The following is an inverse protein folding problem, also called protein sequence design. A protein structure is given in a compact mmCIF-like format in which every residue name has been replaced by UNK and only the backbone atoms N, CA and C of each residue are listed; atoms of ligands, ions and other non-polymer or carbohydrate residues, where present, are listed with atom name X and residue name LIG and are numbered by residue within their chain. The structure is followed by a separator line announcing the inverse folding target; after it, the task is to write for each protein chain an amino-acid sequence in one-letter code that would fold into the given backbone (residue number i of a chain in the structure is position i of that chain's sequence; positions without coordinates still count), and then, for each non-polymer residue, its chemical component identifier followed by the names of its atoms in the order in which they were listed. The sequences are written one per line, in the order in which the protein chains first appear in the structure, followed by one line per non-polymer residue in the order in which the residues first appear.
data_IF_706825694740
#
_entry.id   IF_706825694740
#
_cell.length_a   1.000
_cell.length_b   1.000
_cell.length_c   1.000
_cell.angle_alpha   90.00
_cell.angle_beta   90.00
_cell.angle_gamma   90.00
#
_symmetry.space_group_name_H-M   'P 1'
#
loop_
_entity.id
_entity.type
_entity.pdbx_description
1 polymer ?
#
# COMPACT_ATOMS: atom_id res chain seq x y z
N UNK A 1 -7.78 -7.35 -15.79
CA UNK A 1 -5.77 -7.23 -15.82
C UNK A 1 -5.57 -5.77 -15.66
N UNK A 2 -6.35 -4.34 -15.47
CA UNK A 2 -6.23 -3.48 -14.62
C UNK A 2 -6.14 -3.50 -13.41
N UNK A 3 -7.06 -4.31 -12.32
CA UNK A 3 -7.17 -4.52 -11.31
C UNK A 3 -6.13 -5.08 -9.75
N UNK A 4 -5.30 -6.29 -10.98
CA UNK A 4 -3.84 -7.14 -10.65
C UNK A 4 -2.48 -5.82 -10.70
N UNK A 5 -2.25 -4.84 -12.28
CA UNK A 5 -2.08 -3.97 -12.51
C UNK A 5 -1.97 -2.56 -11.40
N UNK A 6 -3.56 -2.56 -11.08
CA UNK A 6 -4.02 -1.58 -10.57
C UNK A 6 -3.38 -1.38 -8.62
N UNK A 7 -3.77 -2.33 -8.35
CA UNK A 7 -3.22 -2.90 -7.06
C UNK A 7 -1.32 -2.40 -7.02
N UNK A 8 -1.05 -2.72 -8.28
CA UNK A 8 0.89 -2.65 -8.11
C UNK A 8 0.91 -1.15 -8.84
N UNK A 9 0.09 -0.41 -9.14
CA UNK A 9 0.54 1.04 -9.92
C UNK A 9 -0.40 2.11 -8.61
N UNK A 10 -0.82 1.64 -7.43
CA UNK A 10 -1.21 2.95 -6.50
C UNK A 10 0.00 3.07 -5.52
N UNK A 11 1.06 2.28 -6.06
CA UNK A 11 2.31 2.81 -5.72
C UNK A 11 2.98 3.93 -6.11
N UNK A 12 3.02 3.66 -7.44
CA UNK A 12 3.45 4.51 -8.31
C UNK A 12 2.52 6.26 -9.13
N UNK A 13 1.82 6.23 -8.38
CA UNK A 13 1.31 7.44 -9.26
C UNK A 13 1.05 8.79 -7.98
N UNK A 14 2.01 9.06 -7.05
CA UNK A 14 2.06 9.47 -6.01
C UNK A 14 3.34 10.92 -6.50
N UNK A 15 4.04 10.90 -7.58
CA UNK A 15 5.24 11.41 -8.27
C UNK A 15 5.50 11.83 -9.02
N UNK A 16 5.36 13.24 -9.49
CA UNK A 16 5.34 13.71 -10.42
C UNK A 16 7.12 14.19 -11.20
N UNK A 17 7.49 14.17 -12.27
CA UNK A 17 8.50 14.22 -12.72
C UNK A 17 9.36 15.05 -12.45
N UNK A 18 10.60 14.90 -11.45
CA UNK A 18 11.56 15.93 -10.74
C UNK A 18 12.79 16.36 -12.13
N UNK A 19 12.61 17.45 -12.52
CA UNK A 19 13.60 17.57 -13.36
C UNK A 19 15.45 17.51 -13.40
N UNK A 20 15.50 16.10 -13.95
CA UNK A 20 17.42 15.75 -13.86
C UNK A 20 18.42 17.12 -13.81
N UNK A 21 19.30 17.47 -13.00
CA UNK A 21 20.30 18.36 -13.45
C UNK A 21 21.46 17.06 -13.46
N UNK A 22 22.15 17.32 -15.02
CA UNK A 22 23.69 16.80 -15.44
C UNK A 22 24.74 17.16 -15.08
N UNK A 23 25.51 16.72 -13.85
CA UNK A 23 26.62 17.17 -13.45
C UNK A 23 28.28 16.30 -14.14
N UNK A 24 28.54 16.49 -14.52
CA UNK A 24 29.92 15.87 -15.49
C UNK A 24 31.42 15.55 -13.63
N UNK A 25 31.45 15.08 -13.63
CA UNK A 25 32.92 14.94 -12.75
C UNK A 25 33.56 13.82 -13.32
N UNK A 26 34.92 14.34 -13.54
CA UNK A 26 36.38 13.44 -14.05
C UNK A 26 36.65 11.97 -13.26
N UNK A 27 36.77 11.19 -14.05
CA UNK A 27 37.64 10.07 -13.23
C UNK A 27 38.94 10.51 -12.88
N UNK A 28 39.25 9.69 -11.85
CA UNK A 28 40.41 9.42 -10.94
C UNK A 28 40.63 7.90 -11.14
N UNK A 29 41.54 7.00 -11.91
CA UNK A 29 41.97 5.91 -12.09
C UNK A 29 42.82 5.43 -10.63
N UNK A 30 42.15 4.27 -9.63
CA UNK A 30 42.44 3.98 -9.05
C UNK A 30 42.79 2.48 -8.84
N UNK A 31 43.99 1.47 -9.30
CA UNK A 31 44.15 0.68 -9.38
C UNK A 31 43.58 -0.65 -8.49
N UNK A 32 42.16 -0.52 -8.74
CA UNK A 32 41.40 -1.58 -7.74
C UNK A 32 40.79 -2.76 -8.55
N UNK A 33 40.71 -3.84 -8.08
CA UNK A 33 39.42 -4.92 -8.75
C UNK A 33 38.45 -4.56 -9.27
N UNK A 34 38.09 -4.88 -10.53
CA UNK A 34 36.94 -4.07 -11.32
C UNK A 34 36.07 -4.63 -10.55
N UNK A 35 34.74 -3.43 -9.95
CA UNK A 35 33.67 -3.98 -9.37
C UNK A 35 32.95 -4.75 -10.64
N UNK A 36 31.38 -5.87 -10.24
CA UNK A 36 30.38 -6.40 -10.94
C UNK A 36 29.78 -5.38 -10.75
N UNK A 37 28.58 -4.80 -12.16
CA UNK A 37 27.53 -4.35 -12.17
C UNK A 37 26.79 -3.88 -10.96
N UNK A 38 26.97 -5.10 -10.31
CA UNK A 38 25.89 -5.27 -9.26
C UNK A 38 26.31 -4.77 -8.27
N UNK A 39 27.69 -5.17 -7.86
CA UNK A 39 28.77 -4.65 -6.87
C UNK A 39 28.67 -3.13 -6.79
N UNK A 40 28.81 -2.51 -8.22
CA UNK A 40 28.55 -0.83 -8.48
C UNK A 40 26.85 -0.36 -7.97
N UNK A 41 26.06 -1.18 -8.24
CA UNK A 41 24.40 -0.65 -7.89
C UNK A 41 24.47 -0.90 -6.06
N UNK A 42 25.03 -1.78 -5.47
CA UNK A 42 24.93 -1.79 -4.10
C UNK A 42 25.66 -0.68 -3.68
N UNK A 43 26.66 -0.39 -3.92
CA UNK A 43 27.15 0.99 -3.57
C UNK A 43 26.66 2.30 -3.60
N UNK A 44 26.16 2.22 -4.79
CA UNK A 44 25.14 3.34 -5.06
C UNK A 44 23.90 3.78 -4.38
N UNK A 45 23.23 2.35 -3.93
CA UNK A 45 22.39 2.17 -3.16
C UNK A 45 22.84 2.97 -1.85
N UNK A 46 23.74 2.03 -1.11
CA UNK A 46 24.23 2.26 0.01
C UNK A 46 24.31 3.62 0.15
N UNK A 47 25.58 4.24 -0.60
CA UNK A 47 26.18 5.51 -0.30
C UNK A 47 24.92 7.01 -0.25
N UNK A 48 23.72 6.31 -1.71
CA UNK A 48 23.33 7.77 -1.60
C UNK A 48 21.56 7.71 -0.48
N UNK A 49 21.20 6.80 -0.56
CA UNK A 49 20.81 6.24 1.39
C UNK A 49 21.43 6.50 2.45
N UNK A 50 22.58 6.17 2.51
CA UNK A 50 23.47 7.40 3.62
C UNK A 50 23.37 8.67 3.96
N UNK A 51 23.81 9.49 2.37
CA UNK A 51 23.44 10.73 2.46
C UNK A 51 22.31 11.67 2.58
N UNK A 52 21.52 10.34 2.18
CA UNK A 52 19.97 11.57 1.43
C UNK A 52 18.47 11.16 2.23
N UNK A 53 18.82 9.99 2.78
CA UNK A 53 17.73 9.87 3.80
C UNK A 53 17.59 10.43 5.19
N UNK A 54 16.29 11.27 5.81
CA UNK A 54 16.17 11.74 6.92
C UNK A 54 17.14 11.41 8.28
N UNK A 55 16.78 9.88 8.29
CA UNK A 55 17.31 9.27 9.01
C UNK A 55 16.86 7.64 8.75
N UNK A 56 18.35 7.18 8.20
CA UNK A 56 18.24 6.04 7.51
C UNK A 56 19.01 5.30 8.64
N UNK A 57 19.04 5.22 9.77
CA UNK A 57 19.47 4.55 11.47
C UNK A 57 18.40 4.71 12.40
N UNK A 58 16.90 5.46 11.96
CA UNK A 58 16.23 4.85 12.95
C UNK A 58 15.73 3.91 13.76
N UNK A 59 16.00 2.60 13.09
CA UNK A 59 15.40 1.72 13.69
C UNK A 59 16.37 0.39 13.76
N UNK A 60 17.96 0.60 13.39
CA UNK A 60 18.50 -0.53 13.38
C UNK A 60 19.93 0.60 13.46
N UNK A 61 21.13 -0.04 14.16
CA UNK A 61 22.48 0.74 14.14
C UNK A 61 23.03 0.90 12.74
N UNK A 62 23.98 1.66 12.34
CA UNK A 62 24.73 1.71 11.46
C UNK A 62 25.78 0.68 11.55
N UNK A 63 26.27 0.03 12.48
CA UNK A 63 27.03 -1.29 12.46
C UNK A 63 26.76 -2.47 11.58
N UNK A 64 24.78 -2.71 12.14
CA UNK A 64 23.90 -3.91 11.70
C UNK A 64 24.19 -3.56 10.62
N UNK A 65 23.49 -2.55 9.68
CA UNK A 65 22.81 -2.60 8.68
C UNK A 65 24.28 -2.71 7.52
N UNK A 66 25.15 -1.33 7.78
CA UNK A 66 26.63 -2.28 7.65
C UNK A 66 27.22 -3.86 7.26
N UNK A 67 26.63 -4.35 8.35
CA UNK A 67 27.14 -5.99 8.35
C UNK A 67 26.28 -6.77 7.46
N UNK A 68 24.87 -6.12 7.34
CA UNK A 68 23.91 -6.60 6.32
C UNK A 68 24.03 -6.75 5.12
N UNK A 69 25.00 -5.51 4.62
CA UNK A 69 25.23 -4.53 3.03
C UNK A 69 26.19 -5.39 2.82
N UNK A 70 27.42 -5.80 3.80
CA UNK A 70 28.75 -6.77 3.62
C UNK A 70 27.88 -7.84 3.30
N UNK A 71 26.99 -8.64 4.44
CA UNK A 71 26.44 -10.16 3.49
C UNK A 71 25.78 -9.91 2.36
N UNK A 72 24.71 -9.23 1.97
CA UNK A 72 24.47 -8.99 0.14
C UNK A 72 26.16 -9.04 -0.74
N UNK A 73 26.66 -8.22 -0.38
CA UNK A 73 28.18 -7.90 -1.01
C UNK A 73 28.88 -9.13 -1.29
N UNK A 74 28.89 -10.27 -0.08
CA UNK A 74 29.10 -11.77 -0.30
C UNK A 74 28.35 -12.80 -0.88
N UNK A 75 27.59 -12.74 -1.48
CA UNK A 75 26.49 -13.12 -1.66
C UNK A 75 26.12 -12.55 -3.37
N UNK A 76 26.43 -11.71 -3.99
CA UNK A 76 26.42 -11.22 -4.89
C UNK A 76 27.39 -12.15 -6.31
N UNK A 77 27.98 -12.79 -6.03
CA UNK A 77 29.18 -13.78 -7.42
C UNK A 77 27.55 -15.10 -7.52
N UNK A 78 27.06 -15.08 -8.16
CA UNK A 78 26.35 -16.00 -9.19
C UNK A 78 24.91 -15.67 -8.72
N UNK A 79 24.69 -14.67 -7.99
CA UNK A 79 22.83 -14.01 -7.64
C UNK A 79 22.28 -13.80 -9.03
N UNK A 80 21.03 -13.67 -9.06
CA UNK A 80 19.99 -13.14 -10.45
C UNK A 80 20.21 -12.21 -10.13
N UNK A 81 18.88 -11.42 -10.90
CA UNK A 81 18.35 -9.50 -10.88
C UNK A 81 17.54 -9.17 -9.78
N UNK A 82 16.93 -11.07 -9.70
CA UNK A 82 15.33 -10.75 -9.10
C UNK A 82 16.34 -10.93 -7.27
N UNK A 83 17.47 -12.12 -7.11
CA UNK A 83 17.84 -12.39 -6.03
C UNK A 83 18.03 -11.18 -5.69
N UNK A 84 19.04 -10.28 -6.37
CA UNK A 84 19.72 -9.24 -5.91
C UNK A 84 18.41 -7.73 -5.46
N UNK A 85 16.97 -7.87 -5.96
CA UNK A 85 15.98 -6.53 -5.99
C UNK A 85 15.09 -7.45 -4.99
N UNK A 86 15.61 -8.69 -4.37
CA UNK A 86 14.70 -8.86 -2.47
C UNK A 86 15.81 -9.07 -1.99
N UNK A 87 17.57 -9.08 -2.24
CA UNK A 87 18.31 -8.50 -1.06
C UNK A 87 17.82 -7.08 -0.74
N UNK A 88 17.92 -6.07 -1.66
CA UNK A 88 17.89 -4.95 -1.54
C UNK A 88 16.38 -4.28 -0.97
N UNK A 89 15.39 -5.13 -1.01
CA UNK A 89 14.46 -5.10 -0.52
C UNK A 89 14.44 -5.55 1.20
N UNK A 90 15.43 -6.44 1.32
CA UNK A 90 15.69 -7.05 2.70
C UNK A 90 16.00 -6.05 3.53
N UNK A 91 17.38 -5.23 2.79
CA UNK A 91 17.72 -3.84 3.29
C UNK A 91 16.51 -2.56 3.68
N UNK A 92 16.27 -2.03 2.83
CA UNK A 92 15.09 -1.79 2.99
C UNK A 92 14.29 -1.86 4.04
N UNK A 93 13.91 -2.98 4.39
CA UNK A 93 12.81 -3.28 5.75
C UNK A 93 13.68 -3.34 6.59
N UNK A 94 14.72 -3.15 7.50
CA UNK A 94 15.69 -3.13 8.54
C UNK A 94 15.19 -1.76 8.47
N UNK A 95 15.14 -0.93 7.70
CA UNK A 95 15.29 1.04 7.85
C UNK A 95 14.18 1.16 8.67
N UNK A 96 12.80 0.26 8.34
CA UNK A 96 11.39 0.26 9.37
C UNK A 96 10.43 1.45 8.62
N UNK A 97 10.86 2.18 7.32
CA UNK A 97 10.17 3.30 6.71
C UNK A 97 9.42 2.77 5.72
N UNK A 98 8.26 2.72 5.72
CA UNK A 98 6.99 2.42 4.37
C UNK A 98 7.30 3.22 3.43
N UNK A 99 7.60 4.79 3.50
CA UNK A 99 7.72 5.27 2.33
C UNK A 99 9.57 4.86 1.66
N UNK A 100 10.37 4.26 2.46
CA UNK A 100 11.64 3.86 1.60
C UNK A 100 11.54 2.90 0.98
N UNK A 101 10.97 2.82 -0.18
CA UNK A 101 10.59 1.24 -1.00
C UNK A 101 11.71 1.01 -2.22
N UNK A 102 11.31 0.33 -2.99
CA UNK A 102 11.99 0.35 -4.41
C UNK A 102 10.68 -0.42 -5.42
N UNK A 103 11.05 0.50 -6.99
CA UNK A 103 10.35 -0.28 -8.18
C UNK A 103 11.24 -0.10 -8.96
N UNK A 104 10.26 -0.18 -10.00
CA UNK A 104 11.15 -0.90 -11.34
C UNK A 104 11.21 0.79 -12.44
N UNK A 105 12.11 1.07 -12.63
CA UNK A 105 12.11 2.38 -13.72
C UNK A 105 11.08 2.36 -15.20
N UNK A 106 10.94 1.40 -15.78
CA UNK A 106 10.14 0.63 -16.68
C UNK A 106 8.68 -0.31 -15.95
N UNK A 107 7.75 -0.37 -17.33
CA UNK A 107 6.93 -1.36 -15.98
C UNK A 107 7.36 -2.72 -16.55
N UNK A 108 8.46 -3.06 -16.46
CA UNK A 108 9.32 -4.09 -16.85
C UNK A 108 9.44 -4.98 -15.74
N UNK A 109 8.33 -5.59 -15.43
CA UNK A 109 8.38 -6.71 -14.29
C UNK A 109 9.02 -7.95 -15.08
N UNK A 110 9.68 -7.65 -16.07
CA UNK A 110 10.06 -9.08 -16.92
C UNK A 110 10.63 -9.68 -16.51
N UNK A 111 11.54 -9.32 -15.56
CA UNK A 111 12.80 -10.18 -14.70
C UNK A 111 11.79 -11.01 -13.60
N UNK A 112 10.77 -10.95 -13.20
CA UNK A 112 9.97 -11.61 -12.23
C UNK A 112 9.07 -12.23 -12.64
N UNK A 113 8.77 -13.83 -12.33
CA UNK A 113 7.37 -14.49 -12.32
C UNK A 113 6.66 -14.53 -11.77
N UNK A 114 5.41 -13.84 -11.78
CA UNK A 114 4.20 -13.47 -11.33
C UNK A 114 3.56 -15.00 -11.99
N UNK A 115 2.98 -14.81 -10.06
CA UNK A 115 1.69 -16.13 -9.59
C UNK A 115 0.11 -15.21 -10.10
N UNK A 116 -0.56 -15.97 -10.43
CA UNK A 116 -2.20 -15.54 -11.03
C UNK A 116 -3.39 -15.55 -10.16
N UNK A 117 -2.58 -14.57 -8.59
CA UNK A 117 -3.80 -14.83 -7.81
C UNK A 117 -3.25 -13.96 -6.62
N UNK A 118 -4.28 -13.22 -6.22
CA UNK A 118 -4.26 -12.46 -5.11
C UNK A 118 -4.83 -12.45 -3.84
N UNK A 119 -4.39 -12.05 -2.75
CA UNK A 119 -5.21 -12.19 -1.12
C UNK A 119 -5.65 -10.89 -0.49
N UNK A 120 -6.51 -11.20 0.03
CA UNK A 120 -6.89 -9.80 1.15
C UNK A 120 -7.22 -10.03 2.11
N UNK A 121 -6.23 -9.53 3.64
CA UNK A 121 -6.77 -10.14 4.71
C UNK A 121 -8.12 -9.75 5.40
N UNK A 122 -9.10 -10.21 6.05
CA UNK A 122 -10.19 -10.34 6.81
C UNK A 122 -10.19 -10.34 7.99
N UNK A 123 -10.89 -10.55 8.61
CA UNK A 123 -11.20 -10.91 10.29
C UNK A 123 -10.60 -12.36 10.55
N UNK A 124 -11.44 -13.51 9.54
CA UNK A 124 -11.19 -14.64 9.45
C UNK A 124 -10.43 -15.32 8.83
N UNK A 125 -9.33 -14.55 8.30
CA UNK A 125 -7.96 -14.98 7.68
C UNK A 125 -7.59 -14.54 6.16
N UNK A 126 -7.22 -14.68 5.57
CA UNK A 126 -6.50 -14.63 3.71
C UNK A 126 -7.51 -14.85 3.07
N UNK A 127 -8.21 -14.69 2.15
CA UNK A 127 -8.67 -15.24 1.01
C UNK A 127 -8.33 -14.85 -0.10
N UNK A 128 -8.66 -15.95 -1.20
CA UNK A 128 -8.35 -15.39 -2.54
C UNK A 128 -9.41 -14.73 -3.02
N UNK A 129 -8.71 -13.68 -3.72
CA UNK A 129 -9.61 -12.64 -4.03
C UNK A 129 -9.62 -12.47 -5.49
N UNK A 130 -8.22 -13.27 -6.33
CA UNK A 130 -7.73 -12.84 -7.87
C UNK A 130 -7.70 -14.27 -7.84
N UNK A 131 -7.83 -14.91 -9.12
CA UNK A 131 -7.45 -16.31 -9.66
C UNK A 131 -7.64 -16.32 -11.22
N UNK A 132 -6.72 -17.11 -11.96
CA UNK A 132 -6.81 -17.32 -13.72
C UNK A 132 -8.76 -17.77 -13.29
N UNK A 133 -9.33 -17.66 -14.72
CA UNK A 133 -10.86 -18.12 -14.56
C UNK A 133 -10.40 -19.99 -14.97
N UNK A 134 -9.92 -20.23 -15.37
CA UNK A 134 -10.22 -22.45 -15.21
C UNK A 134 -9.94 -21.67 -13.69
N UNK A 135 -9.71 -21.72 -12.94
CA UNK A 135 -9.53 -22.12 -11.02
C UNK A 135 -11.02 -21.09 -10.41
N UNK A 136 -11.74 -20.31 -11.22
CA UNK A 136 -12.85 -19.49 -10.59
C UNK A 136 -13.57 -20.00 -9.85
N UNK A 137 -13.78 -21.53 -9.42
CA UNK A 137 -14.66 -22.25 -8.06
C UNK A 137 -13.85 -21.82 -7.00
N UNK A 138 -12.28 -21.48 -6.61
CA UNK A 138 -11.92 -20.81 -5.61
C UNK A 138 -12.28 -20.21 -5.34
N UNK A 139 -11.96 -18.66 -6.18
CA UNK A 139 -12.38 -17.59 -5.17
C UNK A 139 -13.17 -17.65 -4.48
N UNK A 140 -12.52 -16.37 -3.21
CA UNK A 140 -12.96 -16.21 -2.03
C UNK A 140 -12.90 -17.73 -0.76
N UNK A 141 -12.16 -18.44 -1.72
CA UNK A 141 -11.21 -19.69 -0.47
C UNK A 141 -10.62 -18.90 0.33
N UNK A 142 -10.31 -19.27 1.83
CA UNK A 142 -9.08 -18.91 2.53
C UNK A 142 -8.08 -19.67 2.07
N UNK A 143 -7.09 -18.96 2.42
CA UNK A 143 -5.35 -19.65 1.62
C UNK A 143 -4.95 -20.01 3.41
N UNK A 144 -4.38 -21.33 3.10
CA UNK A 144 -3.92 -21.63 4.55
C UNK A 144 -2.62 -22.09 4.81
N UNK A 145 -2.13 -22.61 3.49
CA UNK A 145 -0.71 -22.91 3.39
C UNK A 145 -0.19 -22.20 1.72
N UNK A 146 1.74 -22.29 1.38
CA UNK A 146 1.90 -22.41 0.34
C UNK A 146 2.99 -23.26 0.33
N UNK A 147 3.03 -24.21 -0.44
CA UNK A 147 4.10 -25.40 -0.77
C UNK A 147 4.30 -25.97 1.08
N UNK A 148 3.25 -26.09 1.81
CA UNK A 148 2.60 -26.76 3.18
C UNK A 148 3.21 -26.24 3.93
N UNK A 149 4.04 -24.95 3.65
CA UNK A 149 4.39 -23.91 4.58
C UNK A 149 3.11 -23.16 5.12
N UNK A 150 2.92 -23.43 6.57
CA UNK A 150 1.56 -22.10 6.69
C UNK A 150 1.72 -20.75 6.67
N UNK A 151 0.13 -20.33 6.43
CA UNK A 151 0.25 -18.79 6.16
C UNK A 151 1.10 -17.84 6.90
N UNK A 152 0.78 -18.37 8.08
CA UNK A 152 1.14 -17.28 8.94
C UNK A 152 2.67 -17.17 9.17
N UNK A 153 3.26 -18.16 8.87
CA UNK A 153 4.53 -18.62 9.04
C UNK A 153 5.03 -17.71 7.22
N UNK A 154 4.75 -17.90 6.23
CA UNK A 154 4.76 -17.63 4.80
C UNK A 154 4.74 -15.63 5.33
N UNK A 155 3.76 -15.34 5.85
CA UNK A 155 3.28 -13.51 6.57
C UNK A 155 4.81 -13.42 7.11
N UNK A 156 5.16 -14.11 8.12
CA UNK A 156 6.35 -13.29 8.94
C UNK A 156 7.65 -13.54 8.01
N UNK A 157 7.68 -14.54 7.50
CA UNK A 157 8.69 -14.26 6.52
C UNK A 157 9.07 -13.31 5.39
N UNK A 158 7.60 -13.03 5.07
CA UNK A 158 7.21 -11.91 3.95
C UNK A 158 7.52 -10.63 4.58
N UNK A 159 7.48 -10.21 6.02
CA UNK A 159 7.77 -8.77 6.53
C UNK A 159 9.78 -8.92 6.73
N UNK A 160 10.28 -9.74 5.66
CA UNK A 160 11.47 -9.68 6.64
C UNK A 160 12.02 -9.01 4.67
N UNK A 161 11.60 -8.96 3.51
CA UNK A 161 11.57 -8.39 2.64
C UNK A 161 10.04 -7.19 2.09
N UNK A 162 9.56 -6.44 2.94
CA UNK A 162 8.45 -5.73 2.95
C UNK A 162 8.93 -4.12 3.72
N UNK A 163 8.95 -3.36 3.52
CA UNK A 163 8.35 -1.70 4.20
C UNK A 163 7.51 -1.10 4.58
N UNK A 164 7.42 -1.23 5.70
CA UNK A 164 6.29 -1.37 6.72
C UNK A 164 6.86 -0.52 8.14
N UNK A 165 5.81 0.23 8.87
CA UNK A 165 6.01 0.85 9.88
C UNK A 165 4.80 0.27 11.03
N UNK A 166 3.81 -0.84 10.38
CA UNK A 166 3.12 -1.35 11.32
C UNK A 166 2.09 -2.50 10.59
N UNK A 167 1.51 -3.19 11.56
CA UNK A 167 0.70 -4.12 10.74
C UNK A 167 -0.30 -4.03 9.94
N UNK A 168 -1.23 -2.91 10.08
CA UNK A 168 -2.28 -2.96 8.99
C UNK A 168 -0.85 -2.51 7.45
N UNK A 169 -0.39 -2.10 7.11
CA UNK A 169 0.58 -1.80 6.11
C UNK A 169 1.33 -3.11 5.75
N UNK A 170 1.74 -3.89 6.52
CA UNK A 170 2.11 -5.22 6.40
C UNK A 170 1.20 -6.16 5.60
N UNK A 171 0.10 -6.22 5.92
CA UNK A 171 -0.85 -6.89 5.57
C UNK A 171 -1.54 -6.26 4.02
N UNK A 172 -1.26 -4.83 4.03
CA UNK A 172 -1.63 -4.62 2.79
C UNK A 172 -0.72 -4.72 1.63
N UNK A 173 0.84 -5.26 1.82
CA UNK A 173 1.79 -5.50 1.23
C UNK A 173 1.98 -6.84 1.00
N UNK A 174 1.42 -7.66 1.93
CA UNK A 174 1.40 -9.14 1.83
C UNK A 174 1.32 -9.34 0.28
N UNK A 175 0.15 -9.46 -0.16
CA UNK A 175 -0.62 -10.02 -1.21
C UNK A 175 0.40 -9.47 -2.68
N UNK A 176 0.86 -8.21 -2.49
CA UNK A 176 1.88 -7.81 -3.81
C UNK A 176 2.93 -8.20 -3.62
N UNK A 177 3.63 -8.77 -2.42
CA UNK A 177 5.06 -9.81 -2.19
C UNK A 177 5.03 -10.87 -2.58
N UNK A 178 3.48 -11.97 -2.16
CA UNK A 178 3.65 -13.35 -2.57
C UNK A 178 3.29 -13.75 -3.70
N UNK A 179 2.41 -12.99 -4.87
CA UNK A 179 2.14 -12.88 -5.74
C UNK A 179 3.37 -12.78 -7.03
N UNK A 180 4.58 -13.19 -6.19
CA UNK A 180 5.96 -13.30 -7.27
C UNK A 180 6.78 -14.47 -6.93
N UNK A 181 6.83 -15.62 -7.53
CA UNK A 181 7.46 -16.91 -7.88
C UNK A 181 8.94 -16.46 -7.01
N UNK A 182 9.54 -15.53 -7.46
CA UNK A 182 11.11 -15.22 -7.47
C UNK A 182 10.89 -14.79 -5.48
N UNK A 183 10.13 -14.03 -5.10
CA UNK A 183 9.65 -13.65 -3.41
C UNK A 183 9.75 -14.97 -2.48
N UNK A 184 8.93 -15.84 -3.57
CA UNK A 184 9.08 -17.19 -2.40
C UNK A 184 10.06 -17.99 -2.63
N UNK A 185 10.81 -18.20 -3.77
CA UNK A 185 11.94 -18.50 -3.30
C UNK A 185 13.20 -17.92 -2.62
N UNK A 186 13.58 -16.78 -2.94
CA UNK A 186 14.07 -16.01 -1.85
C UNK A 186 13.77 -16.16 -0.44
N UNK A 187 12.74 -16.20 -0.22
CA UNK A 187 12.15 -16.50 1.41
C UNK A 187 12.10 -17.83 1.43
N UNK A 188 12.63 -19.16 0.96
CA UNK A 188 12.95 -20.22 1.28
C UNK A 188 11.72 -21.31 1.48
N UNK A 189 10.16 -20.49 0.95
CA UNK A 189 8.99 -20.91 0.56
C UNK A 189 8.91 -22.27 -0.27
N UNK A 190 9.78 -21.62 -1.00
CA UNK A 190 9.60 -22.91 -2.65
C UNK A 190 11.15 -23.03 -3.05
N UNK A 191 11.69 -24.35 -3.40
CA UNK A 191 12.74 -24.64 -4.01
C UNK A 191 13.45 -23.53 -5.45
N UNK A 192 14.70 -23.43 -5.54
CA UNK A 192 14.91 -22.46 -6.29
C UNK A 192 14.59 -22.37 -7.76
N UNK A 193 14.41 -24.00 -8.17
CA UNK A 193 14.27 -24.41 -9.56
C UNK A 193 12.61 -24.69 -9.55
N UNK A 194 12.04 -23.82 -8.64
CA UNK A 194 10.34 -24.00 -8.70
C UNK A 194 9.91 -23.60 -9.90
N UNK A 195 8.81 -23.66 -11.01
CA UNK A 195 8.33 -23.24 -11.76
C UNK A 195 6.75 -23.33 -11.39
N UNK A 196 6.46 -22.98 -10.03
CA UNK A 196 4.96 -23.52 -9.65
C UNK A 196 5.12 -23.35 -8.32
N UNK A 197 3.49 -23.60 -7.68
CA UNK A 197 3.18 -23.78 -6.29
C UNK A 197 1.84 -24.49 -6.15
N UNK A 198 1.84 -24.76 -4.68
CA UNK A 198 0.64 -25.46 -4.70
C UNK A 198 0.13 -24.57 -3.38
N UNK A 199 -1.32 -23.91 -3.74
CA UNK A 199 -1.61 -23.14 -2.53
C UNK A 199 -2.54 -24.56 -1.85
N UNK A 200 -2.45 -24.76 -0.44
CA UNK A 200 -3.66 -25.52 0.85
C UNK A 200 -4.79 -24.12 0.99
N UNK A 201 -6.06 -24.57 0.82
CA UNK A 201 -7.00 -23.82 0.58
C UNK A 201 -8.22 -24.58 0.76
N UNK A 202 -9.05 -23.65 1.85
CA UNK A 202 -10.34 -24.02 2.38
C UNK A 202 -11.52 -23.07 2.16
N UNK A 203 -12.85 -23.95 2.11
CA UNK A 203 -13.90 -23.06 1.48
C UNK A 203 -14.64 -21.93 2.27
N UNK A 204 -14.66 -22.85 4.08
CA UNK A 204 -14.92 -22.24 5.02
C UNK A 204 -14.82 -22.80 6.48
N UNK A 205 -14.70 -22.12 7.12
CA UNK A 205 -14.11 -22.61 8.98
C UNK A 205 -14.80 -24.45 8.82
N UNK A 206 -14.32 -25.39 9.38
CA UNK A 206 -14.85 -27.12 9.31
C UNK A 206 -14.82 -28.01 7.63
N UNK A 207 -14.95 -26.80 6.87
CA UNK A 207 -14.50 -27.71 5.12
C UNK A 207 -13.40 -28.32 5.20
N UNK A 208 -13.28 -29.65 3.96
CA UNK A 208 -12.08 -30.05 3.61
C UNK A 208 -10.92 -29.05 3.48
N UNK A 209 -9.90 -29.47 3.36
CA UNK A 209 -8.59 -28.73 2.54
C UNK A 209 -8.63 -29.00 1.77
N UNK A 210 -8.53 -28.22 0.28
CA UNK A 210 -7.99 -29.18 -0.86
C UNK A 210 -6.67 -27.93 -1.09
N UNK A 211 -6.22 -28.45 -2.83
CA UNK A 211 -5.33 -28.12 -3.18
C UNK A 211 -5.07 -27.56 -4.27
N UNK A 212 -4.38 -25.77 -4.93
CA UNK A 212 -4.63 -25.45 -5.68
C UNK A 212 -3.20 -25.34 -6.31
N UNK A 213 -2.27 -26.64 -7.41
CA UNK A 213 -1.36 -25.88 -8.17
C UNK A 213 -1.78 -24.52 -8.83
N UNK A 214 -0.25 -23.68 -9.00
CA UNK A 214 -0.46 -22.64 -9.62
C UNK A 214 0.40 -22.64 -10.33
N UNK A 215 1.18 -22.15 -11.70
CA UNK A 215 2.14 -22.36 -12.28
C UNK A 215 2.56 -20.70 -12.46
N UNK A 216 3.66 -20.65 -12.31
CA UNK A 216 4.38 -18.89 -12.56
C UNK A 216 4.41 -18.55 -14.08
N UNK A 217 4.26 -17.18 -14.15
CA UNK A 217 3.68 -16.78 -15.59
C UNK A 217 4.99 -15.40 -15.44
N UNK A 218 5.31 -15.64 -16.84
CA UNK A 218 6.23 -14.22 -17.21
C UNK A 218 5.46 -12.97 -17.91
N UNK A 219 5.86 -12.00 -17.97
CA UNK A 219 4.96 -10.73 -18.19
C UNK A 219 4.04 -10.55 -19.33
N UNK A 220 4.27 -11.77 -20.33
CA UNK A 220 3.74 -11.45 -21.70
C UNK A 220 2.30 -12.63 -20.89
N UNK A 221 2.66 -13.75 -20.65
CA UNK A 221 1.80 -15.06 -20.25
C UNK A 221 0.81 -14.66 -19.25
N UNK A 222 1.16 -13.49 -18.09
CA UNK A 222 0.05 -12.74 -17.02
C UNK A 222 -0.91 -11.47 -17.53
N UNK A 223 -0.37 -11.28 -18.80
CA UNK A 223 -0.53 -10.04 -19.56
C UNK A 223 -2.01 -11.05 -20.12
N UNK A 224 -1.24 -11.75 -20.90
CA UNK A 224 -2.49 -12.30 -21.80
C UNK A 224 -3.67 -13.63 -20.62
N UNK A 225 -3.26 -13.81 -19.73
CA UNK A 225 -4.46 -13.92 -18.44
C UNK A 225 -5.68 -13.87 -18.99
N UNK A 226 -6.75 -14.34 -18.70
CA UNK A 226 -8.09 -14.32 -17.60
C UNK A 226 -8.03 -14.16 -16.44
N UNK A 227 -7.62 -13.05 -15.62
CA UNK A 227 -7.95 -13.45 -14.37
C UNK A 227 -9.26 -12.53 -13.89
N UNK A 228 -9.87 -13.12 -12.67
CA UNK A 228 -11.06 -13.41 -12.41
C UNK A 228 -11.07 -12.91 -11.08
N UNK A 229 -11.78 -12.00 -10.42
CA UNK A 229 -11.47 -11.24 -9.43
C UNK A 229 -13.40 -11.66 -8.63
N UNK A 230 -13.33 -11.50 -7.06
CA UNK A 230 -14.11 -12.51 -5.98
C UNK A 230 -15.08 -11.09 -6.69
N UNK A 231 -16.61 -12.11 -7.16
CA UNK A 231 -17.56 -11.11 -7.53
C UNK A 231 -18.85 -10.35 -6.25
N UNK A 232 -18.43 -8.77 -5.98
CA UNK A 232 -19.16 -8.38 -4.95
C UNK A 232 -20.28 -7.23 -5.15
N UNK A 233 -21.21 -7.21 -4.55
CA UNK A 233 -22.33 -6.27 -4.33
C UNK A 233 -21.59 -4.70 -3.74
N UNK A 234 -21.99 -3.57 -5.17
CA UNK A 234 -21.09 -2.52 -5.12
C UNK A 234 -21.96 -2.31 -3.60
N UNK A 235 -20.93 -1.03 -2.51
CA UNK A 235 -21.35 0.16 -1.79
C UNK A 235 -20.94 1.30 -2.11
N UNK A 236 -21.57 2.16 -1.27
CA UNK A 236 -21.26 3.72 -1.86
C UNK A 236 -19.87 3.84 -1.73
N UNK A 237 -19.47 3.13 -1.31
CA UNK A 237 -17.37 3.54 -1.30
C UNK A 237 -17.15 3.02 -2.70
N UNK A 238 -17.29 1.95 -2.89
CA UNK A 238 -17.11 1.33 -4.16
C UNK A 238 -17.71 1.29 -5.76
N UNK A 239 -18.87 1.82 -5.56
CA UNK A 239 -19.76 1.85 -6.66
C UNK A 239 -18.92 2.97 -7.83
N UNK A 240 -18.05 3.90 -7.47
CA UNK A 240 -17.37 4.35 -8.42
C UNK A 240 -15.94 5.05 -8.13
N UNK A 241 -15.08 5.14 -9.02
CA UNK A 241 -13.50 4.98 -9.42
C UNK A 241 -13.70 7.07 -9.86
N UNK A 242 -12.74 7.53 -8.76
CA UNK A 242 -12.51 8.81 -8.73
C UNK A 242 -11.91 9.58 -7.99
N UNK A 243 -11.26 10.38 -7.70
CA UNK A 243 -10.74 11.01 -6.85
C UNK A 243 -11.27 11.53 -5.89
N UNK A 244 -12.71 12.34 -6.08
CA UNK A 244 -13.32 12.45 -4.78
C UNK A 244 -14.85 12.46 -5.37
N UNK A 245 -15.38 12.62 -4.47
CA UNK A 245 -17.10 12.50 -5.32
C UNK A 245 -18.46 12.71 -3.94
N UNK A 246 -19.33 13.36 -3.90
CA UNK A 246 -19.89 13.28 -2.99
C UNK A 246 -21.76 12.26 -3.19
N UNK A 247 -22.16 11.36 -2.50
CA UNK A 247 -23.04 10.86 -2.87
C UNK A 247 -24.39 11.43 -1.24
N UNK A 248 -25.35 11.29 -1.73
CA UNK A 248 -27.00 12.02 -0.13
C UNK A 248 -26.67 10.07 -0.23
N UNK A 249 -26.94 9.34 0.74
CA UNK A 249 -26.95 8.43 1.61
C UNK A 249 -28.75 7.83 2.12
N UNK A 250 -29.34 9.37 1.96
CA UNK A 250 -30.75 9.28 3.13
C UNK A 250 -30.39 9.42 4.40
N UNK A 251 -31.66 9.00 4.69
CA UNK A 251 -31.50 9.23 6.90
C UNK A 251 -30.74 10.55 7.07
N UNK A 252 -30.55 11.52 6.52
CA UNK A 252 -29.71 12.88 6.89
C UNK A 252 -28.03 12.39 7.08
N UNK A 253 -27.71 11.47 6.62
CA UNK A 253 -26.72 11.43 6.06
C UNK A 253 -25.84 11.63 4.49
N UNK A 254 -25.06 12.39 4.65
CA UNK A 254 -24.35 13.01 3.78
C UNK A 254 -22.71 12.11 3.49
N UNK A 255 -22.58 11.82 2.39
CA UNK A 255 -21.38 10.58 1.66
C UNK A 255 -20.30 11.32 1.02
N UNK A 256 -18.82 11.62 1.69
CA UNK A 256 -17.69 12.48 0.66
C UNK A 256 -16.50 11.33 0.80
N UNK A 257 -16.64 11.21 -0.44
CA UNK A 257 -15.46 10.22 -0.49
C UNK A 257 -13.82 10.94 -1.22
N UNK A 258 -13.18 10.83 -0.51
CA UNK A 258 -11.52 11.19 -0.77
C UNK A 258 -10.48 10.12 -1.40
N UNK A 259 -9.91 10.16 -2.66
CA UNK A 259 -9.61 8.72 -3.02
C UNK A 259 -8.08 9.31 -3.20
N UNK A 260 -7.98 9.94 -3.67
CA UNK A 260 -5.84 10.61 -2.96
C UNK A 260 -5.90 11.90 -3.23
N UNK A 261 -4.17 12.07 -2.41
CA UNK A 261 -4.48 13.84 -2.39
C UNK A 261 -3.90 14.29 -3.47
N UNK A 262 -4.71 14.08 -4.66
CA UNK A 262 -4.20 15.18 -6.30
C UNK A 262 -5.50 15.86 -6.86
N UNK A 263 -4.77 16.76 -7.54
CA UNK A 263 -6.12 17.45 -8.53
C UNK A 263 -6.86 17.00 -9.18
N UNK A 264 -8.09 16.65 -9.51
CA UNK A 264 -8.73 16.17 -10.95
C UNK A 264 -8.38 16.74 -11.88
N UNK A 265 -8.16 16.48 -12.63
CA UNK A 265 -7.81 17.36 -14.95
C UNK A 265 -9.16 18.01 -14.90
N UNK A 266 -10.79 17.39 -14.35
CA UNK A 266 -11.88 17.24 -14.77
C UNK A 266 -12.75 17.99 -13.96
N UNK A 267 -12.37 18.29 -12.65
CA UNK A 267 -13.04 18.57 -11.30
C UNK A 267 -11.85 18.85 -10.58
N UNK A 268 -11.13 20.42 -10.54
CA UNK A 268 -10.05 20.82 -9.28
C UNK A 268 -11.46 20.89 -7.57
N UNK A 269 -10.32 21.17 -6.69
CA UNK A 269 -10.84 20.76 -5.60
C UNK A 269 -11.70 22.09 -5.20
N UNK A 270 -11.45 23.18 -5.62
CA UNK A 270 -12.14 24.57 -5.59
C UNK A 270 -13.30 24.52 -5.87
N UNK A 271 -13.51 24.09 -7.04
CA UNK A 271 -15.31 23.61 -7.97
C UNK A 271 -15.77 22.37 -6.87
N UNK A 272 -14.99 21.76 -6.67
CA UNK A 272 -15.79 20.67 -5.78
C UNK A 272 -16.42 20.75 -4.63
N UNK A 273 -15.69 22.34 -3.91
CA UNK A 273 -16.01 22.57 -2.68
C UNK A 273 -17.24 23.49 -2.77
N UNK A 274 -17.15 24.06 -3.86
CA UNK A 274 -18.47 24.74 -4.15
C UNK A 274 -19.47 23.51 -4.60
N UNK A 275 -19.17 22.95 -5.62
CA UNK A 275 -20.70 21.89 -5.39
C UNK A 275 -20.70 20.91 -4.17
N UNK A 276 -20.31 20.68 -3.51
CA UNK A 276 -20.09 19.87 -1.90
C UNK A 276 -21.19 20.88 -1.10
N UNK A 277 -20.50 21.95 -0.98
CA UNK A 277 -21.24 23.13 0.01
C UNK A 277 -22.75 23.60 -0.69
N UNK A 278 -22.89 23.23 -2.25
CA UNK A 278 -24.53 23.52 -2.52
C UNK A 278 -24.84 22.56 -2.12
N UNK A 279 -24.74 20.89 -2.24
CA UNK A 279 -25.37 19.85 -2.10
C UNK A 279 -25.55 19.61 -0.46
N UNK A 280 -24.62 19.99 -0.10
CA UNK A 280 -25.18 20.04 1.59
C UNK A 280 -25.84 20.97 2.51
N UNK A 281 -26.16 22.35 1.35
CA UNK A 281 -26.79 23.52 1.66
C UNK A 281 -28.48 23.14 1.10
N UNK A 282 -28.59 22.32 0.07
CA UNK A 282 -29.73 21.71 -0.33
C UNK A 282 -30.43 20.90 0.11
N UNK A 283 -29.76 19.80 1.16
CA UNK A 283 -30.69 19.12 1.96
C UNK A 283 -30.45 19.49 3.19
N UNK A 284 -31.01 18.07 4.41
CA UNK A 284 -30.88 18.53 5.94
C UNK A 284 -30.25 17.26 6.21
N UNK A 285 -29.14 17.42 6.16
CA UNK A 285 -27.90 16.31 7.05
C UNK A 285 -27.65 16.82 8.34
N UNK A 286 -27.69 15.37 9.04
CA UNK A 286 -27.20 15.28 10.87
C UNK A 286 -25.96 14.75 10.72
N UNK A 287 -25.41 13.71 9.52
CA UNK A 287 -24.24 13.34 9.71
C UNK A 287 -23.30 13.76 7.78
N UNK A 288 -22.24 14.05 8.11
CA UNK A 288 -21.52 13.91 7.38
C UNK A 288 -19.94 12.72 7.28
N UNK A 289 -20.14 11.84 6.61
CA UNK A 289 -19.46 10.89 6.58
C UNK A 289 -18.20 11.42 5.55
N UNK A 290 -16.83 11.44 5.66
CA UNK A 290 -15.64 11.53 5.00
C UNK A 290 -15.04 10.37 4.94
N UNK A 291 -14.97 9.48 3.70
CA UNK A 291 -14.19 8.34 3.60
C UNK A 291 -13.08 8.54 2.76
N UNK A 292 -11.83 8.38 4.12
CA UNK A 292 -10.55 8.01 3.57
C UNK A 292 -9.63 6.68 3.55
N UNK A 293 -10.48 5.58 3.13
CA UNK A 293 -10.46 4.20 3.28
C UNK A 293 -9.43 3.79 2.34
N UNK A 294 -9.60 4.48 1.28
CA UNK A 294 -8.67 3.93 -0.36
C UNK A 294 -7.73 5.32 -0.39
N UNK A 295 -7.36 5.90 0.34
CA UNK A 295 -6.58 7.46 -0.01
C UNK A 295 -5.47 7.28 0.73
N UNK A 296 -4.34 6.92 -0.49
CA UNK A 296 -2.87 6.65 -0.63
C UNK A 296 -1.72 7.84 0.18
N UNK A 297 -2.40 8.86 0.08
CA UNK A 297 -1.69 10.13 0.14
C UNK A 297 -1.68 11.21 -1.29
N UNK A 298 -0.34 12.13 -1.31
CA UNK A 298 -0.18 12.77 -2.22
C UNK A 298 0.19 13.87 -1.44
N UNK A 299 -0.72 15.55 -2.10
CA UNK A 299 -0.60 16.50 -1.04
C UNK A 299 -1.81 16.72 -0.12
N UNK A 300 -1.19 16.65 1.02
CA UNK A 300 -2.12 16.82 1.68
C UNK A 300 -3.07 18.30 1.79
N UNK A 301 -2.42 18.98 0.87
CA UNK A 301 -3.22 20.97 1.07
C UNK A 301 -3.99 20.96 0.40
N UNK A 302 -4.19 20.19 -0.45
CA UNK A 302 -5.21 20.21 -1.71
C UNK A 302 -6.91 19.98 -0.86
N UNK A 303 -6.48 19.75 0.49
CA UNK A 303 -7.76 18.97 0.79
C UNK A 303 -8.49 20.11 1.95
N UNK A 304 -7.20 21.24 2.45
CA UNK A 304 -8.05 21.69 3.50
C UNK A 304 -8.72 22.94 2.96
N UNK A 305 -8.95 23.47 1.70
CA UNK A 305 -10.24 24.19 1.68
C UNK A 305 -11.46 23.34 1.67
N UNK A 306 -11.67 22.19 1.55
CA UNK A 306 -13.08 21.24 2.18
C UNK A 306 -13.09 21.61 3.58
N UNK A 307 -11.90 21.17 4.13
CA UNK A 307 -11.99 20.94 5.82
C UNK A 307 -12.41 22.33 6.40
N UNK A 308 -12.04 23.53 5.81
CA UNK A 308 -12.67 24.66 6.78
C UNK A 308 -13.98 25.06 5.91
N UNK A 309 -14.55 24.59 4.46
CA UNK A 309 -15.53 24.76 4.27
C UNK A 309 -16.36 24.12 4.88
N UNK A 310 -16.52 22.76 5.48
CA UNK A 310 -17.04 21.62 6.07
C UNK A 310 -16.94 22.02 7.35
N UNK A 311 -15.56 22.97 7.96
CA UNK A 311 -16.07 23.75 9.60
C UNK A 311 -17.16 24.66 9.44
N UNK A 312 -17.24 25.89 8.33
CA UNK A 312 -18.45 26.65 8.05
C UNK A 312 -19.60 26.03 8.10
N UNK A 313 -19.55 24.87 7.33
CA UNK A 313 -21.23 24.43 7.19
C UNK A 313 -21.66 23.88 8.30
N UNK A 314 -21.13 22.88 9.23
CA UNK A 314 -21.36 22.55 10.49
C UNK A 314 -21.15 23.47 11.85
N UNK A 315 -21.06 24.46 11.98
CA UNK A 315 -21.13 25.74 12.47
C UNK A 315 -22.71 25.95 12.07
N UNK A 316 -23.17 26.10 10.77
CA UNK A 316 -24.27 26.64 9.88
C UNK A 316 -25.43 25.74 10.45
N UNK A 317 -25.27 24.79 10.34
CA UNK A 317 -26.11 22.98 10.16
C UNK A 317 -26.35 22.49 11.80
N UNK A 318 -25.02 22.18 12.37
CA UNK A 318 -24.85 21.40 13.10
C UNK A 318 -24.76 19.60 13.00
N UNK A 319 -24.53 19.57 11.89
CA UNK A 319 -24.21 18.00 11.23
C UNK A 319 -22.96 17.49 12.44
N UNK A 320 -22.99 15.86 12.47
CA UNK A 320 -22.15 15.32 13.22
C UNK A 320 -20.57 14.70 12.00
N UNK A 321 -19.61 15.09 11.93
CA UNK A 321 -18.18 14.41 11.13
C UNK A 321 -17.93 13.56 11.29
N UNK A 322 -17.97 12.37 10.58
CA UNK A 322 -17.18 10.81 11.08
C UNK A 322 -16.32 11.13 9.60
N UNK A 323 -14.70 10.48 10.18
CA UNK A 323 -14.38 10.00 8.94
C UNK A 323 -13.82 8.44 8.90
N UNK A 324 -14.06 7.68 8.22
CA UNK A 324 -13.66 6.69 8.18
C UNK A 324 -11.94 6.15 7.47
N UNK A 325 -11.35 5.45 8.20
CA UNK A 325 -10.08 5.39 8.03
C UNK A 325 -9.95 3.46 8.12
N UNK A 326 -8.99 3.31 7.06
CA UNK A 326 -8.24 2.13 7.10
C UNK A 326 -7.01 1.67 6.75
N UNK A 327 -6.74 0.43 6.57
CA UNK A 327 -5.41 -0.34 5.87
C UNK A 327 -4.63 0.77 4.89
N UNK A 328 -5.61 1.47 3.99
CA UNK A 328 -4.91 2.07 2.78
C UNK A 328 -4.74 3.64 3.13
N UNK A 329 -5.46 4.25 4.14
CA UNK A 329 -5.46 5.86 4.61
C UNK A 329 -3.70 5.73 5.23
N UNK A 330 -2.80 6.36 4.23
CA UNK A 330 -1.89 6.58 4.36
C UNK A 330 -1.30 7.94 4.34
N UNK A 331 -0.08 8.28 4.18
CA UNK A 331 0.99 9.51 3.90
C UNK A 331 0.05 10.90 4.43
N UNK A 332 -0.06 11.76 3.50
CA UNK A 332 -1.11 12.75 3.41
C UNK A 332 -2.34 12.48 3.77
N UNK A 333 -3.06 11.24 3.45
CA UNK A 333 -4.69 10.97 4.33
C UNK A 333 -4.52 10.98 5.32
N UNK A 334 -3.27 10.67 6.42
CA UNK A 334 -3.19 10.57 8.25
C UNK A 334 -3.67 11.72 8.15
N UNK A 335 -2.44 12.72 7.60
CA UNK A 335 -2.55 14.27 7.96
C UNK A 335 -3.89 14.88 7.49
N UNK A 336 -4.66 14.37 6.72
CA UNK A 336 -6.12 15.15 6.48
C UNK A 336 -6.99 14.43 7.49
N UNK A 337 -7.13 13.52 8.00
CA UNK A 337 -7.54 12.24 9.14
C UNK A 337 -7.36 13.64 10.12
N UNK A 338 -6.07 13.53 10.73
CA UNK A 338 -5.87 14.05 11.50
C UNK A 338 -6.47 15.84 11.95
N UNK A 339 -5.86 16.64 10.92
CA UNK A 339 -6.87 17.96 10.29
C UNK A 339 -8.30 18.11 10.73
N UNK A 340 -9.01 16.78 10.11
CA UNK A 340 -10.35 17.01 9.87
C UNK A 340 -10.97 16.32 11.42
N UNK A 341 -9.89 15.82 12.18
CA UNK A 341 -10.28 15.18 13.44
C UNK A 341 -10.76 16.69 14.33
N UNK A 342 -9.35 17.65 14.14
CA UNK A 342 -9.06 18.64 15.40
C UNK A 342 -10.22 19.90 14.51
N UNK A 343 -10.13 19.92 13.29
CA UNK A 343 -11.19 21.10 13.17
C UNK A 343 -12.84 20.92 12.86
N UNK A 344 -13.02 19.82 12.69
CA UNK A 344 -14.45 19.55 12.58
C UNK A 344 -14.99 18.57 14.09
N UNK A 345 -13.83 17.93 14.96
CA UNK A 345 -14.51 17.36 15.91
C UNK A 345 -15.26 16.21 15.37
N UNK A 346 -14.35 15.50 14.72
CA UNK A 346 -14.93 14.32 13.50
C UNK A 346 -14.17 12.80 15.04
N UNK A 347 -15.20 12.15 14.32
CA UNK A 347 -15.11 10.93 14.93
C UNK A 347 -14.54 9.71 14.10
N UNK A 348 -13.21 9.36 14.15
CA UNK A 348 -12.83 8.06 13.25
C UNK A 348 -13.55 7.00 13.22
N UNK A 349 -13.42 6.89 12.43
CA UNK A 349 -14.28 5.19 12.44
C UNK A 349 -13.36 4.06 11.31
N UNK A 350 -13.95 3.25 11.86
CA UNK A 350 -12.85 1.71 11.44
C UNK A 350 -11.74 1.26 11.09
N UNK A 351 -10.80 0.98 10.73
CA UNK A 351 -9.26 0.74 10.84
C UNK A 351 -8.54 1.02 11.30
N UNK A 352 -7.56 0.56 12.20
CA UNK A 352 -6.17 1.78 12.24
C UNK A 352 -5.21 2.05 10.29
N UNK A 353 -4.83 3.17 10.58
CA UNK A 353 -4.26 3.70 9.51
C UNK A 353 -3.12 2.40 9.10
N UNK A 354 -2.59 2.44 7.26
CA UNK A 354 -1.65 2.20 7.16
C UNK A 354 -0.31 2.86 7.39
N UNK A 355 0.29 4.34 7.51
CA UNK A 355 1.21 4.48 7.77
C UNK A 355 0.82 4.63 9.82
N UNK A 356 2.18 5.62 10.03
CA UNK A 356 2.45 6.08 11.57
C UNK A 356 2.14 7.40 11.28
N UNK A 357 1.84 8.23 12.40
CA UNK A 357 1.36 9.25 12.51
C UNK A 357 2.46 10.43 12.66
N UNK A 358 3.05 9.53 13.62
CA UNK A 358 4.33 10.46 13.59
C UNK A 358 5.67 9.24 12.68
N UNK A 359 6.33 10.12 11.58
CA UNK A 359 7.07 9.14 10.60
C UNK A 359 7.81 9.93 9.57
N UNK A 360 8.45 8.90 9.03
CA UNK A 360 9.24 9.76 7.17
C UNK A 360 8.40 10.35 6.33
N UNK A 361 8.84 10.49 5.37
CA UNK A 361 8.37 11.02 4.47
C UNK A 361 8.56 11.87 3.85
N UNK A 362 8.25 12.84 2.79
CA UNK A 362 8.93 13.48 1.67
C UNK A 362 9.54 12.47 0.47
N UNK A 363 8.94 12.39 -0.55
CA UNK A 363 9.84 11.03 -0.98
C UNK A 363 10.38 11.72 -2.32
N UNK A 364 11.93 11.37 -1.79
CA UNK A 364 13.25 11.49 -3.39
C UNK A 364 13.18 10.12 -3.97
N UNK A 365 13.84 10.42 -5.34
CA UNK A 365 13.83 8.46 -5.71
C UNK A 365 15.70 8.85 -6.51
N UNK A 366 15.88 7.98 -6.99
CA UNK A 366 17.06 7.59 -7.78
C UNK A 366 17.14 6.31 -8.31
N UNK A 367 17.56 5.83 -10.08
CA UNK A 367 17.64 5.07 -10.63
C UNK A 367 19.05 3.97 -10.12
N UNK A 368 19.19 2.83 -10.09
CA UNK A 368 20.31 2.49 -10.19
C UNK A 368 21.10 2.47 -11.53
N UNK A 369 22.27 2.07 -11.73
CA UNK A 369 23.30 2.18 -12.77
C UNK A 369 22.86 1.35 -13.67
N UNK A 370 23.16 -0.28 -13.53
CA UNK A 370 23.07 -1.21 -14.08
C UNK A 370 22.31 -1.98 -13.81
N UNK A 371 21.12 -1.78 -13.03
CA UNK A 371 19.60 -2.45 -13.16
C UNK A 371 18.74 -1.72 -13.53
N UNK A 372 17.18 -1.96 -13.78
CA UNK A 372 16.14 -0.75 -13.80
C UNK A 372 15.47 -1.18 -12.95
N UNK A 373 16.19 -0.77 -11.37
CA UNK A 373 15.70 -0.54 -9.93
C UNK A 373 15.52 1.23 -9.74
N UNK A 374 14.61 1.60 -9.11
CA UNK A 374 14.41 2.95 -8.73
C UNK A 374 14.10 2.54 -7.61
N UNK A 375 14.69 3.32 -6.50
CA UNK A 375 15.12 3.40 -5.16
C UNK A 375 14.19 4.83 -4.78
N UNK A 376 13.47 4.51 -3.54
CA UNK A 376 12.09 5.75 -2.98
C UNK A 376 13.23 5.58 -1.94
N UNK A 377 13.27 7.20 -1.35
CA UNK A 377 13.59 7.40 0.13
C UNK A 377 12.74 8.40 0.68
N UNK A 378 12.92 8.41 1.95
CA UNK A 378 12.30 9.67 2.61
C UNK A 378 13.11 11.00 3.06
N UNK A 379 12.71 12.20 3.13
CA UNK A 379 14.15 12.91 3.25
C UNK A 379 13.86 14.12 4.26
N UNK A 380 12.32 13.90 4.86
CA UNK A 380 11.71 14.60 5.92
C UNK A 380 11.48 13.67 7.05
N UNK A 381 10.97 14.04 8.05
CA UNK A 381 10.19 13.48 9.56
C UNK A 381 9.44 14.43 9.93
N UNK A 382 7.83 13.53 10.01
CA UNK A 382 6.55 14.42 10.39
C UNK A 382 6.78 14.19 11.74
N UNK A 383 6.44 15.03 12.53
CA UNK A 383 6.10 14.84 13.46
C UNK A 383 4.27 16.07 13.56
N UNK A 384 3.25 15.04 13.64
CA UNK A 384 1.61 15.42 13.47
C UNK A 384 1.79 15.85 14.79
N UNK A 385 1.46 14.71 15.48
CA UNK A 385 0.92 14.36 17.46
C UNK A 385 2.68 15.06 17.54
N UNK A 386 2.82 15.67 18.68
CA UNK A 386 3.67 15.61 19.42
C UNK A 386 4.00 14.19 20.96
N UNK A 387 4.51 13.63 21.05
CA UNK A 387 4.88 12.78 21.92
C UNK A 387 3.64 11.60 21.87
N UNK A 388 3.14 11.52 20.30
CA UNK A 388 2.10 10.27 20.22
C UNK A 388 3.30 9.03 19.80
N UNK A 389 3.07 8.04 20.63
CA UNK A 389 3.75 6.26 20.44
C UNK A 389 2.94 5.39 19.98
N UNK A 390 2.04 5.49 19.65
CA UNK A 390 1.56 4.47 18.72
C UNK A 390 2.23 4.64 16.69
N UNK A 391 1.88 3.25 16.40
CA UNK A 391 2.50 2.69 15.28
C UNK A 391 1.53 3.15 14.35
N UNK A 392 0.27 3.66 14.24
CA UNK A 392 -0.97 4.66 12.88
C UNK A 392 -1.46 5.06 14.25
N UNK A 393 -2.69 5.78 13.38
CA UNK A 393 -3.68 6.31 13.67
C UNK A 393 -4.65 5.57 14.19
N UNK A 394 -4.87 5.59 15.27
CA UNK A 394 -6.24 4.48 15.49
C UNK A 394 -7.71 5.08 15.50
N UNK A 395 -8.80 4.15 15.11
CA UNK A 395 -9.97 4.67 15.33
C UNK A 395 -10.58 4.79 16.07
N UNK A 396 -11.11 6.19 16.87
CA UNK A 396 -12.23 6.05 18.09
C UNK A 396 -13.32 4.77 17.98
N UNK A 397 -13.53 4.51 17.25
CA UNK A 397 -14.86 3.22 17.08
C UNK A 397 -14.33 1.91 15.78
N UNK A 398 -14.10 1.70 16.76
CA UNK A 398 -12.85 0.22 15.60
C UNK A 398 -14.40 -0.49 15.00
N UNK A 399 -13.95 -0.70 13.26
CA UNK A 399 -14.45 -1.20 12.87
C UNK A 399 -14.16 -2.11 11.52
N UNK A 400 -14.32 -3.49 11.77
CA UNK A 400 -13.43 -4.37 10.81
C UNK A 400 -14.61 -5.50 9.29
N UNK A 401 -14.40 -5.13 8.14
CA UNK A 401 -15.22 -6.07 7.38
C UNK A 401 -14.41 -7.26 7.69
N UNK A 402 -15.76 -8.18 7.28
CA UNK A 402 -15.41 -9.49 7.17
C UNK A 402 -15.69 -9.60 5.65
N UNK A 403 -15.01 -11.21 5.28
CA UNK A 403 -14.89 -11.85 3.98
C UNK A 403 -17.11 -11.58 3.46
N UNK A 404 -17.67 -12.29 4.26
CA UNK A 404 -19.29 -12.06 4.10
C UNK A 404 -19.96 -10.68 3.87
N UNK A 405 -19.27 -9.72 4.57
CA UNK A 405 -20.01 -8.09 4.78
C UNK A 405 -19.25 -8.18 3.29
N UNK A 406 -18.18 -8.23 2.62
CA UNK A 406 -17.28 -7.78 1.73
C UNK A 406 -17.98 -8.43 0.05
N UNK A 407 -18.05 -9.48 0.23
CA UNK A 407 -19.16 -10.79 -0.85
C UNK A 407 -20.70 -9.87 -1.37
N UNK A 408 -21.37 -9.52 0.17
CA UNK A 408 -22.83 -9.16 0.02
C UNK A 408 -22.79 -7.86 -0.36
N UNK A 409 -21.47 -6.89 -0.13
CA UNK A 409 -21.72 -5.03 -0.39
C UNK A 409 -22.50 -4.63 0.32
N UNK A 410 -22.15 -4.84 2.23
CA UNK A 410 -21.82 -4.46 3.31
C UNK A 410 -20.79 -3.45 3.50
N UNK A 411 -21.07 -2.69 3.89
CA UNK A 411 -19.99 -1.58 4.84
C UNK A 411 -20.18 -1.23 6.05
N UNK A 412 -19.70 -2.03 6.72
CA UNK A 412 -19.65 -1.95 8.41
C UNK A 412 -19.77 -0.72 8.73
N UNK A 413 -18.26 0.50 8.38
CA UNK A 413 -18.49 1.61 9.01
C UNK A 413 -19.66 2.24 8.50
N UNK A 414 -19.90 2.28 7.38
CA UNK A 414 -20.75 3.20 7.16
C UNK A 414 -22.43 2.78 7.36
N UNK A 415 -22.24 1.31 8.11
CA UNK A 415 -23.76 1.14 8.69
C UNK A 415 -23.54 1.14 10.51
N UNK A 416 -22.50 1.45 10.91
CA UNK A 416 -22.17 1.58 12.07
C UNK A 416 -22.17 3.45 12.20
N UNK A 417 -21.75 4.58 11.39
CA UNK A 417 -22.35 5.66 11.37
C UNK A 417 -23.62 5.72 11.48
N UNK A 418 -24.47 4.73 10.36
CA UNK A 418 -25.85 5.08 10.24
C UNK A 418 -26.64 4.76 11.08
N UNK A 419 -26.01 3.73 12.32
CA UNK A 419 -26.69 3.24 13.35
C UNK A 419 -26.76 4.13 14.55
N UNK A 420 -25.93 5.29 14.29
CA UNK A 420 -25.62 6.36 15.97
C UNK A 420 -26.96 7.29 15.61
N UNK A 421 -27.36 7.53 16.77
CA UNK A 421 -28.74 8.61 17.34
C UNK A 421 -28.08 9.81 17.68
#
# INVERSE_FOLDING_TARGET
LAALLAVLAVLLAACGPAAGNSGSSGSTQSSGVEKTPMEEDLDLFTSTLEENHKNLYANISKEEFQAEVEQVRAELPGMSEGQFYYSLRRLLSLVGDAHTSLGFTDSNYRHLTALPFAVMYFEDGWHLMMLEEQNQQYLGYRLLAIDGTPIDEVYAKAKTIMSYENESWARQQFSNTINFLDALKYLGIVGEDADSITLTIQKGEGSPEETLPLKGMNEEEIFAAAILQVERRETPATAARGYYRTLDLGDGAFFLQYNTCQEAEDLPMAEFVELTSDALCAGQYTKVILDLRYNTGGDSRIFEPMIEKLGELKEQQGFQVYVLIGRNTFSSAIINSIQAQEALDAVLVGEQTGGSVNGYGELQSFQLKNTPIQVYYSTKYFELIPGYDKDSLYPDQPVAQTYADYVAGVDPEVQAVLGQQ
#
